data_IF_988893360062
#
_entry.id   IF_988893360062
#
_cell.length_a   1.000
_cell.length_b   1.000
_cell.length_c   1.000
_cell.angle_alpha   90.00
_cell.angle_beta   90.00
_cell.angle_gamma   90.00
#
_symmetry.space_group_name_H-M   'P 1'
#
loop_
_entity.id
_entity.type
_entity.pdbx_description
1 polymer ?
#
# COMPACT_ATOMS: atom_id res chain seq x y z
N UNK A 1 -1.54 -19.85 -2.64
CA UNK A 1 -2.94 -19.10 -2.46
C UNK A 1 -2.79 -18.36 -1.06
N UNK A 2 -3.60 -16.65 -1.80
CA UNK A 2 -3.52 -16.00 -0.63
C UNK A 2 -4.08 -16.58 0.76
N UNK A 3 -4.23 -16.52 2.22
CA UNK A 3 -4.83 -16.75 3.09
C UNK A 3 -5.90 -15.12 3.01
N UNK A 4 -7.38 -15.98 3.38
CA UNK A 4 -8.84 -15.57 3.67
C UNK A 4 -8.36 -14.55 4.67
N UNK A 5 -8.13 -14.41 5.55
CA UNK A 5 -8.10 -13.11 6.82
C UNK A 5 -7.19 -11.71 5.82
N UNK A 6 -6.21 -12.76 5.27
CA UNK A 6 -5.27 -11.40 4.67
C UNK A 6 -5.59 -10.68 3.51
N UNK A 7 -6.39 -11.26 2.98
CA UNK A 7 -7.36 -11.08 1.86
C UNK A 7 -8.64 -10.00 2.29
N UNK A 8 -9.36 -10.34 3.51
CA UNK A 8 -9.98 -9.44 4.06
C UNK A 8 -9.49 -8.33 4.83
N UNK A 9 -8.39 -8.37 5.51
CA UNK A 9 -7.68 -7.07 5.96
C UNK A 9 -7.00 -6.30 4.92
N UNK A 10 -6.46 -6.86 3.45
CA UNK A 10 -6.28 -5.64 2.66
C UNK A 10 -7.09 -4.73 2.16
N UNK A 11 -8.79 -5.88 2.32
CA UNK A 11 -9.74 -5.18 1.55
C UNK A 11 -10.22 -3.99 2.52
N UNK A 12 -10.29 -4.12 4.08
CA UNK A 12 -10.45 -3.11 5.08
C UNK A 12 -9.65 -1.73 4.81
N UNK A 13 -8.68 -1.97 5.00
CA UNK A 13 -7.20 -1.17 4.50
C UNK A 13 -7.54 0.05 3.42
N UNK A 14 -8.04 -0.80 2.48
CA UNK A 14 -8.21 0.00 1.20
C UNK A 14 -8.90 0.47 1.20
N UNK A 15 -10.37 0.00 1.71
CA UNK A 15 -11.39 0.87 1.58
C UNK A 15 -11.36 2.21 2.73
N UNK A 16 -10.56 1.87 3.87
CA UNK A 16 -10.35 2.84 4.66
C UNK A 16 -9.70 3.72 4.34
N UNK A 17 -8.25 3.79 2.99
CA UNK A 17 -7.66 4.57 2.27
C UNK A 17 -8.27 5.05 1.41
N UNK A 18 -9.72 4.80 0.63
CA UNK A 18 -10.17 5.56 -0.42
C UNK A 18 -10.96 6.47 0.91
N UNK A 19 -11.60 6.07 1.49
CA UNK A 19 -12.39 7.25 1.96
C UNK A 19 -11.37 8.06 2.71
N UNK A 20 -10.36 7.90 3.09
CA UNK A 20 -9.38 9.52 3.55
C UNK A 20 -9.05 9.95 2.33
N UNK A 21 -8.59 9.37 1.55
CA UNK A 21 -7.81 9.99 0.78
C UNK A 21 -8.03 10.14 -0.28
N UNK A 22 -9.27 9.91 -0.95
CA UNK A 22 -10.30 10.02 -2.34
C UNK A 22 -9.89 8.84 -3.47
N UNK A 23 -8.94 8.29 -3.13
CA UNK A 23 -8.30 7.55 -4.42
C UNK A 23 -9.11 6.00 -4.57
N UNK A 24 -8.72 5.71 -5.80
CA UNK A 24 -10.29 4.91 -6.53
C UNK A 24 -8.99 3.67 -6.69
N UNK A 25 -9.07 2.58 -6.15
CA UNK A 25 -8.52 1.65 -6.19
C UNK A 25 -9.04 0.58 -5.53
N UNK A 26 -8.94 -0.66 -6.03
CA UNK A 26 -9.81 -2.07 -5.43
C UNK A 26 -8.87 -2.89 -4.92
N UNK A 27 -7.24 -2.83 -4.94
CA UNK A 27 -6.16 -3.52 -3.97
C UNK A 27 -5.08 -2.33 -3.98
N UNK A 28 -4.95 -1.88 -2.84
CA UNK A 28 -3.45 -1.10 -2.06
C UNK A 28 -2.68 -1.59 -1.44
N UNK A 29 -3.00 -2.99 -1.38
CA UNK A 29 -1.55 -4.07 -0.81
C UNK A 29 -0.68 -5.13 -1.53
N UNK A 30 -1.05 -4.70 -2.82
CA UNK A 30 -0.30 -5.39 -4.58
C UNK A 30 0.76 -5.06 -3.82
N UNK A 31 1.84 -5.94 -4.47
CA UNK A 31 3.16 -5.73 -4.70
C UNK A 31 3.58 -5.25 -5.74
N UNK A 32 2.80 -5.14 -6.91
CA UNK A 32 3.03 -4.79 -8.49
C UNK A 32 2.78 -3.46 -8.40
N UNK A 33 3.73 -2.70 -8.97
CA UNK A 33 3.71 -0.93 -9.07
C UNK A 33 4.17 -0.62 -9.93
N UNK A 34 3.95 0.77 -10.55
CA UNK A 34 4.88 1.47 -11.66
C UNK A 34 4.81 2.90 -11.27
N UNK A 35 5.62 3.75 -11.23
CA UNK A 35 5.35 4.67 -10.78
C UNK A 35 6.31 6.00 -11.90
N UNK A 36 5.70 7.03 -12.38
CA UNK A 36 6.32 8.17 -12.66
C UNK A 36 7.49 8.91 -12.36
N UNK A 37 8.33 8.76 -12.46
CA UNK A 37 9.69 9.18 -12.31
C UNK A 37 9.44 10.54 -11.57
N UNK A 38 9.03 11.48 -12.11
CA UNK A 38 8.45 12.82 -11.58
C UNK A 38 7.77 12.86 -10.16
N UNK A 39 6.64 11.62 -9.97
CA UNK A 39 5.75 11.57 -9.22
C UNK A 39 6.96 10.86 -8.14
N UNK A 40 7.93 10.35 -8.32
CA UNK A 40 9.07 9.35 -7.00
C UNK A 40 9.58 11.18 -6.35
N UNK A 41 10.59 11.72 -7.64
CA UNK A 41 11.24 12.93 -7.09
C UNK A 41 10.94 14.21 -5.98
N UNK A 42 9.14 14.06 -6.55
CA UNK A 42 8.44 15.46 -5.97
C UNK A 42 7.85 14.50 -4.07
N UNK A 43 8.95 13.54 -3.72
CA UNK A 43 9.30 12.79 -2.62
C UNK A 43 9.69 13.07 -2.13
N UNK A 44 10.46 13.82 -0.10
CA UNK A 44 11.08 13.24 0.74
C UNK A 44 11.04 11.74 0.54
N UNK A 45 11.52 10.58 -0.13
CA UNK A 45 11.69 9.21 0.30
C UNK A 45 12.06 8.78 1.35
N UNK A 46 13.64 9.63 1.61
CA UNK A 46 14.45 9.44 2.57
C UNK A 46 13.69 9.55 3.94
N UNK A 47 12.55 10.40 4.24
CA UNK A 47 12.01 10.46 5.24
C UNK A 47 11.24 9.18 5.33
N UNK A 48 11.06 8.37 5.04
CA UNK A 48 10.25 7.30 4.33
C UNK A 48 10.47 6.25 5.04
N UNK A 49 9.80 4.97 6.01
CA UNK A 49 10.62 3.98 7.04
C UNK A 49 11.16 3.00 6.02
N UNK A 50 12.43 2.47 6.52
CA UNK A 50 12.82 1.54 5.64
C UNK A 50 12.47 0.04 5.89
N UNK A 51 11.20 0.05 6.45
CA UNK A 51 10.04 -1.41 6.42
C UNK A 51 9.05 -1.51 5.81
N UNK A 52 8.51 -2.11 5.61
CA UNK A 52 7.35 -2.72 4.88
C UNK A 52 6.36 -1.78 4.73
N UNK A 53 6.28 -0.37 5.59
CA UNK A 53 5.23 0.20 5.86
C UNK A 53 5.89 1.18 4.64
N UNK A 54 6.48 1.54 4.25
CA UNK A 54 7.27 2.49 2.79
C UNK A 54 6.61 2.89 2.10
N UNK A 55 5.91 1.49 1.79
CA UNK A 55 4.84 1.70 0.23
C UNK A 55 3.92 2.30 0.23
N UNK A 56 3.30 2.15 1.90
CA UNK A 56 1.91 3.05 2.30
C UNK A 56 1.81 4.38 2.73
N UNK A 57 3.47 4.62 2.74
CA UNK A 57 3.88 6.02 3.05
C UNK A 57 4.35 7.00 1.69
N UNK A 58 4.53 6.00 0.79
CA UNK A 58 4.63 6.69 -0.62
C UNK A 58 2.90 7.20 -1.23
N UNK A 59 1.98 5.51 -1.38
CA UNK A 59 0.53 6.06 -1.97
C UNK A 59 0.22 7.45 -1.09
N UNK A 60 0.11 7.02 0.22
CA UNK A 60 -0.67 8.06 0.55
C UNK A 60 -0.01 9.82 1.12
N UNK A 61 1.66 9.98 0.59
CA UNK A 61 2.33 11.11 -0.04
C UNK A 61 1.63 11.61 -1.51
N UNK A 62 2.03 10.95 -2.59
CA UNK A 62 1.50 10.47 -3.72
C UNK A 62 -0.12 11.65 -3.62
N UNK A 63 -0.83 10.58 -2.80
CA UNK A 63 -2.33 11.30 -2.73
C UNK A 63 -2.82 12.38 -2.35
N UNK A 64 -1.99 12.81 -1.37
CA UNK A 64 -1.55 14.00 -0.74
C UNK A 64 -1.17 15.35 -1.57
N UNK A 65 -0.17 14.92 -2.56
CA UNK A 65 0.06 15.65 -3.64
C UNK A 65 -0.66 16.16 -4.80
N UNK A 66 -2.11 15.20 -4.69
CA UNK A 66 -2.81 14.70 -5.75
C UNK A 66 -2.34 14.31 -6.87
N UNK A 67 -1.62 13.62 -7.06
CA UNK A 67 -1.18 12.47 -7.97
C UNK A 67 -2.77 11.30 -8.27
N UNK A 68 -2.80 11.13 -9.41
CA UNK A 68 -3.69 9.84 -9.89
C UNK A 68 -3.08 8.81 -9.92
N UNK A 69 -4.06 7.53 -9.17
CA UNK A 69 -3.79 6.21 -9.22
C UNK A 69 -4.94 6.02 -10.31
N UNK A 70 -4.04 4.88 -10.78
CA UNK A 70 -4.92 3.67 -11.88
C UNK A 70 -4.59 2.46 -11.85
N UNK A 71 -5.77 1.64 -11.72
CA UNK A 71 -5.28 0.22 -11.60
C UNK A 71 -5.32 -0.57 -12.82
N UNK A 72 -4.42 -1.18 -13.41
CA UNK A 72 -4.58 -2.12 -14.13
C UNK A 72 -4.65 -3.92 -13.79
N UNK A 73 -5.52 -4.97 -14.86
CA UNK A 73 -5.83 -6.19 -14.04
C UNK A 73 -4.17 -6.79 -14.39
N UNK A 74 -3.80 -7.20 -13.16
CA UNK A 74 -2.31 -7.97 -13.35
C UNK A 74 -2.32 -9.57 -13.05
N UNK A 75 -2.06 -10.48 -13.58
CA UNK A 75 -1.95 -11.51 -13.16
C UNK A 75 -0.80 -12.14 -12.33
N UNK A 76 -1.61 -12.59 -11.09
CA UNK A 76 -0.28 -12.41 -9.82
C UNK A 76 0.02 -13.91 -9.71
N UNK A 77 1.41 -14.18 -10.20
CA UNK A 77 2.53 -15.17 -9.98
C UNK A 77 2.56 -15.38 -8.53
N UNK A 78 2.23 -16.71 -8.05
CA UNK A 78 2.27 -16.88 -6.68
C UNK A 78 3.41 -18.55 -6.48
N UNK A 79 4.65 -18.23 -6.69
CA UNK A 79 5.66 -19.45 -6.85
C UNK A 79 6.08 -19.53 -5.64
N UNK A 80 6.20 -21.22 -5.27
CA UNK A 80 6.76 -21.04 -3.59
C UNK A 80 7.85 -20.51 -3.32
N UNK A 81 8.63 -19.72 -4.07
CA UNK A 81 9.84 -18.92 -3.69
C UNK A 81 8.85 -17.75 -2.75
N UNK A 82 7.94 -17.29 -2.80
CA UNK A 82 7.14 -15.90 -2.22
C UNK A 82 6.60 -16.28 -0.89
N UNK A 83 7.91 -15.73 -0.12
CA UNK A 83 7.16 -15.62 1.46
C UNK A 83 6.28 -15.21 2.00
N UNK A 84 5.28 -15.54 2.62
CA UNK A 84 3.99 -14.92 3.15
C UNK A 84 4.93 -14.36 4.71
N UNK A 85 4.41 -13.22 4.93
CA UNK A 85 4.31 -12.77 6.07
C UNK A 85 3.69 -13.13 7.20
N UNK A 86 4.36 -13.00 8.31
CA UNK A 86 3.70 -13.94 9.10
C UNK A 86 2.87 -12.99 9.70
N UNK A 87 1.97 -13.51 10.85
CA UNK A 87 0.27 -12.97 11.46
C UNK A 87 0.94 -11.88 12.34
N UNK A 88 1.64 -12.10 13.00
CA UNK A 88 2.09 -11.03 14.11
C UNK A 88 2.68 -9.75 12.67
N UNK A 89 3.29 -9.84 11.93
CA UNK A 89 4.04 -8.83 11.27
C UNK A 89 2.77 -8.60 10.40
N UNK A 90 1.99 -9.20 9.44
CA UNK A 90 1.02 -8.44 9.15
C UNK A 90 0.29 -7.49 10.05
N UNK A 91 -0.42 -7.80 11.05
CA UNK A 91 -0.70 -7.03 12.36
C UNK A 91 0.06 -5.68 12.38
N UNK A 92 0.91 -5.68 12.83
CA UNK A 92 2.08 -4.86 12.62
C UNK A 92 1.76 -3.75 11.46
N UNK A 93 1.99 -4.38 10.12
CA UNK A 93 2.32 -4.02 9.28
C UNK A 93 0.67 -3.19 9.00
N UNK A 94 -0.55 -3.48 9.36
CA UNK A 94 -1.75 -2.95 8.95
C UNK A 94 -1.90 -1.43 10.08
N UNK A 95 -1.30 -1.70 11.05
CA UNK A 95 -1.72 -0.75 12.24
C UNK A 95 -0.33 0.38 12.21
N UNK A 96 0.68 0.11 11.37
CA UNK A 96 1.63 1.21 10.04
C UNK A 96 0.32 1.89 9.35
N UNK A 97 -0.10 0.92 8.69
CA UNK A 97 -0.93 1.78 7.15
C UNK A 97 -1.90 2.29 7.55
N UNK A 98 -2.65 2.32 9.03
CA UNK A 98 -3.86 2.74 9.94
C UNK A 98 -3.40 4.41 9.95
N UNK A 99 -2.26 4.19 10.72
CA UNK A 99 -1.11 5.48 11.42
C UNK A 99 -1.14 6.76 9.75
N UNK A 100 -0.30 5.64 9.03
CA UNK A 100 -0.01 6.64 8.28
C UNK A 100 -0.96 7.30 7.38
N UNK A 101 -1.96 6.53 6.97
CA UNK A 101 -3.33 7.17 6.67
C UNK A 101 -3.97 7.99 7.28
N UNK A 102 -4.11 7.70 8.85
CA UNK A 102 -4.40 8.71 9.46
C UNK A 102 -3.45 10.18 9.68
N UNK A 103 -2.24 10.46 9.63
CA UNK A 103 -1.46 11.16 9.81
C UNK A 103 -1.50 11.81 8.49
N UNK A 104 -1.93 11.87 7.74
CA UNK A 104 -1.79 12.34 6.21
C UNK A 104 -0.66 12.60 5.65
N UNK A 105 0.33 13.32 5.98
CA UNK A 105 1.37 13.00 5.80
C UNK A 105 2.67 13.73 6.84
#
# INVERSE_FOLDING_TARGET
MIPSWRRLGNRALTAYARRRLGIEATELHTGARAFRAEALRALPLEQLSDDYVFDQQVLVRLAVAGFRFTERPARARYDESVQSISLWRSIRYGLGCVRTIRRGY
#
